data_IF_806336744756
#
_entry.id   IF_806336744756
#
_cell.length_a   1.000
_cell.length_b   1.000
_cell.length_c   1.000
_cell.angle_alpha   90.00
_cell.angle_beta   90.00
_cell.angle_gamma   90.00
#
_symmetry.space_group_name_H-M   'P 1'
#
loop_
_entity.id
_entity.type
_entity.pdbx_description
1 polymer ?
#
# COMPACT_ATOMS: atom_id res chain seq x y z
N UNK A 1 -37.23 8.50 -3.68
CA UNK A 1 -35.81 9.11 -2.80
C UNK A 1 -35.27 9.35 -4.37
N UNK A 2 -35.67 10.60 -5.14
CA UNK A 2 -35.01 10.76 -6.20
C UNK A 2 -33.85 10.98 -5.86
N UNK A 3 -32.45 10.77 -6.60
CA UNK A 3 -31.22 11.52 -6.32
C UNK A 3 -31.25 12.95 -7.08
N UNK A 4 -30.77 14.06 -6.03
CA UNK A 4 -30.64 15.04 -5.83
C UNK A 4 -29.28 15.07 -7.50
N UNK A 5 -29.61 15.52 -8.33
CA UNK A 5 -29.20 15.57 -9.62
C UNK A 5 -28.59 16.95 -9.64
N UNK A 6 -28.30 17.68 -9.00
CA UNK A 6 -28.32 19.07 -8.80
C UNK A 6 -27.00 19.37 -7.99
N UNK A 7 -25.76 18.52 -7.91
CA UNK A 7 -24.55 18.24 -7.18
C UNK A 7 -24.01 18.76 -8.42
N UNK A 8 -23.48 20.05 -7.97
CA UNK A 8 -22.31 20.82 -8.77
C UNK A 8 -20.84 20.15 -8.93
N UNK A 9 -21.12 19.06 -10.06
CA UNK A 9 -19.64 18.19 -10.04
C UNK A 9 -18.85 19.03 -11.51
N UNK A 10 -18.07 19.90 -10.78
CA UNK A 10 -16.87 20.35 -11.91
C UNK A 10 -15.88 19.23 -11.07
N UNK A 11 -15.25 18.81 -12.39
CA UNK A 11 -14.03 18.24 -11.73
C UNK A 11 -13.61 19.19 -11.49
N UNK A 12 -12.23 19.17 -10.40
CA UNK A 12 -11.58 19.44 -9.65
C UNK A 12 -11.11 19.28 -10.71
N UNK A 13 -9.76 20.37 -11.16
CA UNK A 13 -8.57 20.75 -12.26
C UNK A 13 -7.79 19.62 -11.38
N UNK A 14 -8.02 18.58 -11.10
CA UNK A 14 -6.53 17.38 -10.46
C UNK A 14 -5.58 16.45 -12.01
N UNK A 15 -4.75 16.63 -10.87
CA UNK A 15 -3.32 16.78 -11.25
C UNK A 15 -3.29 14.84 -11.62
N UNK A 16 -3.65 14.09 -12.60
CA UNK A 16 -3.50 12.64 -12.60
C UNK A 16 -1.85 12.45 -12.68
N UNK A 17 -1.31 13.12 -12.69
CA UNK A 17 0.47 12.33 -13.00
C UNK A 17 1.09 13.28 -11.86
N UNK A 18 0.88 13.20 -10.83
CA UNK A 18 1.63 13.59 -9.74
C UNK A 18 2.15 12.81 -9.00
N UNK A 19 3.15 11.29 -9.89
CA UNK A 19 3.72 10.53 -8.99
C UNK A 19 5.30 10.73 -9.34
N UNK A 20 5.62 10.49 -8.04
CA UNK A 20 7.09 10.77 -7.39
C UNK A 20 7.46 9.57 -6.81
N UNK A 21 8.30 8.91 -7.80
CA UNK A 21 9.03 8.00 -7.37
C UNK A 21 10.23 8.03 -7.04
N UNK A 22 10.68 7.27 -5.65
CA UNK A 22 12.78 7.47 -5.84
C UNK A 22 13.40 7.23 -7.10
N UNK A 23 14.92 7.33 -7.48
CA UNK A 23 15.76 6.66 -8.54
C UNK A 23 15.58 5.04 -8.27
N UNK A 24 15.53 4.57 -7.07
CA UNK A 24 15.73 3.35 -6.87
C UNK A 24 14.56 2.36 -6.18
N UNK A 25 13.24 2.87 -6.53
CA UNK A 25 11.79 2.49 -6.93
C UNK A 25 11.88 1.03 -8.18
N UNK A 26 11.11 0.03 -7.79
CA UNK A 26 11.03 -0.56 -8.89
C UNK A 26 9.58 -1.48 -9.27
N UNK A 27 9.39 -0.93 -10.19
CA UNK A 27 8.18 -1.10 -10.87
C UNK A 27 7.38 -1.76 -12.01
N UNK A 28 6.51 -2.63 -11.85
CA UNK A 28 6.25 -3.63 -12.91
C UNK A 28 5.61 -2.86 -14.09
N UNK A 29 5.57 -2.75 -15.32
CA UNK A 29 5.47 -2.34 -16.24
C UNK A 29 3.77 -2.40 -16.66
N UNK A 30 3.24 -3.35 -16.34
CA UNK A 30 1.63 -3.61 -15.83
C UNK A 30 0.97 -2.98 -14.30
N UNK A 31 1.38 -2.16 -13.51
CA UNK A 31 1.03 -1.58 -12.81
C UNK A 31 0.07 0.14 -13.43
N UNK A 32 -0.80 0.29 -12.60
CA UNK A 32 -1.41 1.34 -13.04
C UNK A 32 -1.39 2.78 -11.84
N UNK A 33 -0.79 3.50 -12.08
CA UNK A 33 -0.20 4.75 -10.72
C UNK A 33 -0.75 5.95 -11.01
N UNK A 34 -1.55 6.86 -10.59
CA UNK A 34 -2.66 7.84 -11.04
C UNK A 34 -2.74 8.74 -9.82
N UNK A 35 -2.85 10.01 -9.92
CA UNK A 35 -2.44 10.48 -9.02
C UNK A 35 -1.09 11.37 -8.45
N UNK A 36 -1.49 11.50 -6.84
CA UNK A 36 -0.60 12.02 -5.90
C UNK A 36 -0.33 11.20 -5.12
N UNK A 37 1.03 10.23 -5.98
CA UNK A 37 1.66 8.49 -5.08
C UNK A 37 2.72 9.46 -4.60
N UNK A 38 3.50 9.12 -3.88
CA UNK A 38 4.87 9.13 -3.75
C UNK A 38 5.58 8.02 -3.04
N UNK A 39 6.36 7.06 -3.85
CA UNK A 39 7.19 6.23 -3.51
C UNK A 39 8.74 6.40 -3.09
N UNK A 40 9.14 5.57 -1.95
CA UNK A 40 10.02 5.96 -1.39
C UNK A 40 11.36 5.00 -1.86
N UNK A 41 12.60 4.79 -1.02
CA UNK A 41 13.13 4.06 -1.57
C UNK A 41 13.13 3.09 -1.51
N UNK A 42 13.92 2.07 -2.75
CA UNK A 42 13.60 0.41 -2.71
C UNK A 42 12.38 0.33 -2.44
N UNK A 43 10.99 1.07 -2.57
CA UNK A 43 10.08 0.61 -2.93
C UNK A 43 9.72 -0.16 -4.24
N UNK A 44 9.05 -1.61 -3.98
CA UNK A 44 8.56 -2.02 -5.06
C UNK A 44 7.24 -2.62 -5.32
N UNK A 45 6.73 -2.55 -6.67
CA UNK A 45 5.49 -2.29 -7.33
C UNK A 45 5.26 -3.44 -7.67
N UNK A 46 4.39 -4.33 -7.89
CA UNK A 46 4.95 -5.80 -8.10
C UNK A 46 3.79 -5.43 -9.50
N UNK A 47 3.25 -7.09 -10.43
CA UNK A 47 2.30 -7.39 -11.49
C UNK A 47 0.93 -6.56 -11.01
N UNK A 48 0.13 -6.05 -12.02
CA UNK A 48 -1.08 -5.70 -11.86
C UNK A 48 -1.51 -4.84 -10.64
N UNK A 49 -0.41 -4.48 -10.03
CA UNK A 49 -1.38 -3.36 -9.07
C UNK A 49 -2.01 -1.99 -9.52
N UNK A 50 -2.94 -1.68 -8.54
CA UNK A 50 -3.51 -0.33 -8.69
C UNK A 50 -3.71 0.53 -7.82
N UNK A 51 -2.98 1.73 -7.75
CA UNK A 51 -2.77 2.67 -7.07
C UNK A 51 -3.55 4.07 -7.93
N UNK A 52 -4.97 4.42 -7.15
CA UNK A 52 -5.13 6.08 -7.23
C UNK A 52 -5.31 7.02 -6.40
N UNK A 53 -5.06 7.74 -6.85
CA UNK A 53 -4.58 9.36 -5.39
C UNK A 53 -5.53 10.45 -6.19
N UNK A 54 -6.56 10.16 -6.45
CA UNK A 54 -7.31 11.35 -6.74
C UNK A 54 -8.36 12.28 -6.29
N UNK A 55 -8.10 12.07 -5.39
CA UNK A 55 -8.74 12.90 -3.41
C UNK A 55 -7.64 12.86 -2.70
N UNK A 56 -6.87 12.42 -2.58
CA UNK A 56 -5.88 12.86 -1.86
C UNK A 56 -4.57 12.07 -2.04
N UNK A 57 -3.68 11.95 -1.40
CA UNK A 57 -2.36 11.40 -1.74
C UNK A 57 -2.33 9.32 -1.17
N UNK A 58 -1.55 8.75 -1.71
CA UNK A 58 -0.84 7.75 -1.41
C UNK A 58 0.80 7.56 -1.02
N UNK A 59 0.90 7.69 0.00
CA UNK A 59 2.58 7.66 0.58
C UNK A 59 3.34 6.26 0.98
N UNK A 60 4.27 5.67 -0.14
CA UNK A 60 4.74 4.28 0.42
C UNK A 60 6.27 4.56 0.76
N UNK A 61 6.34 4.45 1.71
CA UNK A 61 7.63 4.14 2.98
C UNK A 61 8.76 3.41 2.25
N UNK A 62 10.17 3.94 2.20
CA UNK A 62 10.92 3.31 1.62
C UNK A 62 11.64 1.63 2.20
N UNK A 63 11.59 1.05 1.28
CA UNK A 63 11.98 -0.99 1.50
C UNK A 63 10.36 -1.70 1.41
N UNK A 64 9.76 -1.12 1.16
CA UNK A 64 8.30 -1.38 1.36
C UNK A 64 8.13 -2.12 0.28
N UNK A 65 7.22 -3.12 0.08
CA UNK A 65 6.40 -3.73 -1.12
C UNK A 65 5.07 -4.13 -1.36
N UNK A 66 4.74 -3.73 -2.40
CA UNK A 66 3.15 -3.87 -2.99
C UNK A 66 3.31 -4.72 -4.25
N UNK A 67 2.46 -6.27 -3.39
CA UNK A 67 2.38 -7.44 -4.22
C UNK A 67 1.62 -7.54 -5.26
N UNK A 68 1.50 -8.38 -6.01
CA UNK A 68 0.72 -8.51 -6.99
C UNK A 68 -0.67 -8.57 -6.85
N UNK A 69 -1.70 -7.18 -8.07
CA UNK A 69 -3.30 -7.40 -7.59
C UNK A 69 -3.52 -6.68 -6.56
N UNK A 70 -3.12 -6.34 -5.80
CA UNK A 70 -3.07 -4.90 -4.38
C UNK A 70 -3.47 -3.91 -5.14
N UNK A 71 -4.78 -3.37 -4.84
CA UNK A 71 -5.57 -2.39 -4.90
C UNK A 71 -5.62 -1.62 -3.68
N UNK A 72 -5.19 -0.12 -4.02
CA UNK A 72 -5.00 0.73 -3.10
C UNK A 72 -5.66 2.20 -3.86
N UNK A 73 -6.58 2.68 -2.92
CA UNK A 73 -6.99 3.99 -3.52
C UNK A 73 -7.74 4.99 -2.06
N UNK A 74 -7.55 6.09 -1.87
CA UNK A 74 -8.17 6.96 -0.44
C UNK A 74 -9.38 7.79 -1.14
N UNK A 75 -10.06 8.64 0.08
CA UNK A 75 -10.66 9.53 -0.25
C UNK A 75 -10.70 10.70 0.24
N UNK A 76 -11.08 12.16 0.00
CA UNK A 76 -10.98 13.45 0.55
C UNK A 76 -10.41 13.53 1.92
N UNK A 77 -9.39 13.62 2.31
CA UNK A 77 -9.19 13.81 4.14
C UNK A 77 -8.75 12.65 4.39
N UNK A 78 -8.91 11.04 3.75
CA UNK A 78 -8.66 10.07 4.19
C UNK A 78 -7.23 9.16 3.38
N UNK A 79 -6.34 9.89 3.40
CA UNK A 79 -4.87 9.24 2.82
C UNK A 79 -4.26 7.86 2.85
N UNK A 80 -3.97 7.08 2.02
CA UNK A 80 -3.33 6.26 2.63
C UNK A 80 -1.73 6.07 2.53
N UNK A 81 -1.35 6.26 4.02
CA UNK A 81 -0.10 6.21 4.47
C UNK A 81 0.40 4.66 5.04
N UNK A 82 1.47 4.37 4.20
CA UNK A 82 2.17 3.06 4.36
C UNK A 82 3.97 3.61 4.79
N UNK A 83 4.01 2.71 6.23
CA UNK A 83 4.97 3.02 6.61
C UNK A 83 6.44 2.19 6.04
N UNK A 84 7.32 2.14 6.66
CA UNK A 84 9.06 1.50 6.02
C UNK A 84 8.96 0.06 6.27
N UNK A 85 9.44 -0.20 5.07
CA UNK A 85 9.67 -2.04 5.47
C UNK A 85 8.66 -2.61 5.68
N UNK A 86 7.51 -2.23 5.03
CA UNK A 86 5.96 -2.91 5.29
C UNK A 86 5.44 -3.63 3.62
N UNK A 87 5.05 -5.05 4.03
CA UNK A 87 4.56 -6.04 2.81
C UNK A 87 3.16 -6.18 2.75
N UNK A 88 3.12 -5.60 1.28
CA UNK A 88 1.26 -5.32 1.41
C UNK A 88 1.01 -6.70 0.25
N UNK A 89 0.59 -7.50 0.84
CA UNK A 89 0.45 -9.10 0.02
C UNK A 89 -0.65 -9.21 -1.00
N UNK A 90 -0.57 -10.35 -1.92
CA UNK A 90 -1.48 -10.01 -2.75
C UNK A 90 -2.58 -9.78 -2.88
N UNK A 91 -3.18 -9.19 -3.69
CA UNK A 91 -4.74 -8.99 -3.95
C UNK A 91 -5.26 -8.27 -2.11
N UNK A 92 -4.31 -7.78 -1.60
CA UNK A 92 -4.88 -6.71 -0.41
C UNK A 92 -5.73 -5.60 -1.55
N UNK A 93 -6.40 -4.91 -0.68
CA UNK A 93 -7.47 -4.26 -1.03
C UNK A 93 -7.10 -2.68 0.77
N UNK A 94 -6.87 -1.66 0.21
CA UNK A 94 -6.16 -0.67 1.29
C UNK A 94 -6.83 0.40 0.40
N UNK A 95 -8.15 1.02 1.88
CA UNK A 95 -8.92 2.19 1.46
C UNK A 95 -8.82 3.20 2.36
N UNK A 96 -7.84 4.60 2.09
CA UNK A 96 -8.16 5.63 3.54
C UNK A 96 -7.48 5.22 4.29
N UNK A 97 -6.42 4.39 4.67
CA UNK A 97 -6.08 3.58 5.94
C UNK A 97 -4.75 4.32 6.42
N UNK A 98 -3.72 3.97 7.58
CA UNK A 98 -2.47 4.27 8.06
C UNK A 98 -2.30 2.61 8.34
N UNK A 99 -1.03 2.19 7.34
CA UNK A 99 0.00 0.90 8.05
C UNK A 99 1.08 1.62 8.37
N UNK A 100 1.37 1.34 9.77
CA UNK A 100 2.72 1.77 10.60
C UNK A 100 3.42 0.67 9.76
N UNK A 101 5.37 0.84 10.15
CA UNK A 101 6.79 0.55 9.82
C UNK A 101 6.38 -1.07 10.26
N UNK A 102 6.96 -1.68 9.16
CA UNK A 102 7.72 -3.13 9.46
C UNK A 102 6.16 -3.97 9.88
N UNK A 103 5.35 -3.71 8.96
CA UNK A 103 4.06 -4.47 9.11
C UNK A 103 3.59 -5.50 8.26
N UNK A 104 3.38 -6.43 8.29
CA UNK A 104 2.58 -7.56 6.88
C UNK A 104 1.55 -7.59 7.10
N UNK A 105 0.41 -6.91 5.77
CA UNK A 105 -0.98 -7.17 5.04
C UNK A 105 -0.84 -8.26 4.25
N UNK A 106 -1.48 -9.58 4.98
CA UNK A 106 -1.59 -10.91 4.22
C UNK A 106 -2.60 -10.68 3.26
N UNK A 107 -2.24 -11.85 2.77
CA UNK A 107 -3.14 -11.45 0.91
C UNK A 107 -5.04 -11.75 0.93
N UNK A 108 -5.06 -10.92 0.18
CA UNK A 108 -6.76 -10.76 0.28
C UNK A 108 -7.24 -9.98 1.17
N UNK A 109 -6.31 -9.76 2.43
CA UNK A 109 -7.09 -8.34 3.58
C UNK A 109 -7.22 -7.07 2.71
N UNK A 110 -8.67 -6.55 3.45
CA UNK A 110 -8.98 -5.73 3.00
C UNK A 110 -8.89 -4.85 4.53
N UNK A 111 -8.82 -3.47 4.32
CA UNK A 111 -8.33 -2.33 5.27
C UNK A 111 -8.96 -1.17 4.39
N UNK A 112 -10.13 -0.81 5.53
CA UNK A 112 -11.07 0.30 5.03
C UNK A 112 -10.88 1.34 5.84
N UNK A 113 -11.29 2.69 5.17
CA UNK A 113 -11.32 4.32 5.50
C UNK A 113 -11.23 4.25 7.29
N UNK A 114 -9.97 5.29 7.22
CA UNK A 114 -9.58 5.88 9.09
C UNK A 114 -8.82 4.76 9.80
N UNK A 115 -8.69 3.69 9.29
CA UNK A 115 -8.35 2.09 10.10
C UNK A 115 -6.50 2.84 10.15
N UNK A 116 -6.26 2.47 11.48
CA UNK A 116 -4.83 2.52 12.08
C UNK A 116 -4.41 0.88 12.34
N UNK A 117 -3.23 0.45 11.60
CA UNK A 117 -2.07 -0.69 12.21
C UNK A 117 -1.36 -0.18 12.44
N UNK A 118 -1.00 -0.45 13.85
CA UNK A 118 0.25 0.12 14.94
C UNK A 118 1.84 -0.59 14.10
N UNK A 119 2.87 -0.63 14.20
CA UNK A 119 4.21 -0.97 13.71
C UNK A 119 4.21 -1.90 13.83
N UNK A 120 5.09 -3.48 13.21
CA UNK A 120 5.46 -4.51 13.64
C UNK A 120 4.22 -5.28 13.86
N UNK A 121 3.04 -4.77 13.44
CA UNK A 121 1.78 -6.00 13.05
C UNK A 121 1.83 -6.57 12.08
N UNK A 122 1.00 -8.13 12.17
CA UNK A 122 0.34 -8.47 10.88
C UNK A 122 -1.11 -8.53 11.14
N UNK A 123 -1.42 -8.30 9.68
CA UNK A 123 -2.68 -8.58 9.51
C UNK A 123 -2.95 -9.54 8.33
N UNK A 124 -3.90 -10.86 9.20
CA UNK A 124 -3.75 -12.38 8.51
C UNK A 124 -4.47 -11.86 7.19
N UNK A 125 -4.16 -12.93 6.85
CA UNK A 125 -4.60 -12.99 4.94
C UNK A 125 -6.48 -13.03 5.24
N UNK A 126 -6.78 -12.55 4.45
CA UNK A 126 -8.23 -12.70 4.26
C UNK A 126 -9.00 -11.56 5.70
N UNK A 127 -8.24 -11.15 6.49
CA UNK A 127 -8.93 -10.50 7.21
C UNK A 127 -10.03 -9.12 6.65
N UNK A 128 -10.64 -8.89 7.46
CA UNK A 128 -11.39 -7.38 7.25
C UNK A 128 -11.31 -6.21 8.57
N UNK A 129 -10.34 -5.46 8.29
CA UNK A 129 -10.64 -4.10 8.79
C UNK A 129 -11.36 -2.86 8.89
N UNK A 130 -12.57 -3.29 9.65
CA UNK A 130 -13.47 -2.00 9.33
C UNK A 130 -12.88 -0.75 9.56
N UNK A 131 -14.04 0.27 8.83
CA UNK A 131 -14.13 1.67 9.21
C UNK A 131 -13.44 2.16 10.51
N UNK A 132 -12.44 3.37 11.04
CA UNK A 132 -11.94 3.70 11.79
C UNK A 132 -11.42 2.64 13.02
N UNK A 133 -11.20 1.21 12.55
CA UNK A 133 -10.41 0.52 13.48
C UNK A 133 -8.68 1.24 13.74
N UNK A 134 -8.64 1.47 15.10
CA UNK A 134 -6.98 1.14 15.37
C UNK A 134 -6.62 0.40 16.12
N UNK A 135 -5.69 -0.13 15.92
CA UNK A 135 -4.77 -1.57 16.36
C UNK A 135 -3.13 -1.38 17.08
N UNK A 136 -3.33 -1.39 18.26
CA UNK A 136 -1.69 -1.38 18.72
C UNK A 136 -0.50 -1.66 17.73
N UNK A 137 0.47 -1.81 18.18
CA UNK A 137 1.68 -2.02 17.77
C UNK A 137 2.08 -3.43 18.23
N UNK A 138 2.81 -4.19 17.24
CA UNK A 138 2.93 -5.98 17.66
C UNK A 138 1.70 -6.68 17.78
N UNK A 139 1.08 -6.25 16.75
CA UNK A 139 -0.22 -6.76 16.69
C UNK A 139 -0.75 -7.85 15.47
N UNK A 140 -1.15 -9.24 16.00
CA UNK A 140 -1.60 -10.65 15.03
C UNK A 140 -3.36 -9.88 14.77
N UNK A 141 -3.50 -9.49 13.98
CA UNK A 141 -4.76 -8.90 13.78
C UNK A 141 -5.67 -10.01 12.50
N UNK A 142 -6.93 -10.84 13.08
CA UNK A 142 -7.16 -12.06 12.17
C UNK A 142 -8.99 -11.84 12.68
N UNK A 143 -9.51 -12.17 11.11
CA UNK A 143 -10.50 -12.56 10.95
C UNK A 143 -11.59 -11.28 10.27
N UNK A 144 -12.87 -11.59 10.26
CA UNK A 144 -14.19 -10.73 9.96
C UNK A 144 -15.07 -10.78 10.68
N UNK A 145 -15.34 -9.42 11.23
CA UNK A 145 -14.08 -8.28 11.05
C UNK A 145 -13.07 -8.62 12.43
N UNK A 146 -11.51 -7.99 11.82
CA UNK A 146 -10.31 -7.80 12.42
C UNK A 146 -10.20 -7.83 13.82
N UNK A 147 -9.63 -8.42 14.34
CA UNK A 147 -9.32 -8.47 15.92
C UNK A 147 -8.41 -8.62 16.49
N UNK A 148 -7.54 -8.41 17.62
CA UNK A 148 -6.32 -8.64 17.86
C UNK A 148 -6.45 -9.95 18.23
N UNK A 149 -5.34 -11.14 17.97
CA UNK A 149 -5.90 -12.20 18.27
C UNK A 149 -4.26 -12.64 19.75
N UNK A 150 -3.91 -11.95 19.67
CA UNK A 150 -2.01 -11.64 20.46
C UNK A 150 -1.71 -10.34 19.63
N UNK A 151 -0.76 -10.39 21.00
CA UNK A 151 0.63 -9.64 20.32
C UNK A 151 1.68 -10.73 20.13
N UNK A 152 2.30 -9.85 19.26
CA UNK A 152 3.60 -10.69 18.25
C UNK A 152 5.30 -10.74 19.58
N UNK A 153 5.68 -11.50 19.68
CA UNK A 153 7.00 -11.62 20.04
C UNK A 153 8.30 -10.76 19.33
N UNK A 154 9.38 -10.52 19.45
CA UNK A 154 10.23 -9.92 18.55
C UNK A 154 10.95 -10.76 17.68
N UNK A 155 10.61 -12.35 17.79
CA UNK A 155 11.10 -13.34 16.91
C UNK A 155 10.03 -13.42 15.56
N UNK A 156 8.67 -13.49 16.08
CA UNK A 156 7.44 -13.25 15.14
C UNK A 156 7.40 -12.11 14.36
N UNK A 157 7.86 -11.34 14.91
CA UNK A 157 7.84 -9.60 14.00
C UNK A 157 8.89 -9.67 13.13
N UNK A 158 9.95 -10.21 13.49
CA UNK A 158 11.19 -10.52 12.42
C UNK A 158 11.03 -11.65 11.28
N UNK A 159 10.38 -12.86 12.02
CA UNK A 159 10.01 -14.09 10.63
C UNK A 159 8.93 -13.69 9.38
N UNK A 160 7.65 -12.62 10.38
CA UNK A 160 6.20 -12.14 9.39
C UNK A 160 6.35 -10.76 9.13
N UNK A 161 7.17 -10.08 9.30
CA UNK A 161 7.52 -8.69 8.95
C UNK A 161 8.78 -8.31 8.20
N UNK A 162 9.70 -8.72 9.10
CA UNK A 162 11.18 -7.74 8.88
C UNK A 162 11.64 -8.58 7.57
N UNK A 163 11.62 -10.02 7.68
CA UNK A 163 12.56 -10.87 6.85
C UNK A 163 12.02 -10.77 5.42
N UNK A 164 10.31 -10.89 5.34
CA UNK A 164 9.79 -10.78 4.02
C UNK A 164 10.02 -9.36 3.23
N UNK A 165 10.04 -8.32 3.70
CA UNK A 165 10.35 -7.13 3.72
C UNK A 165 11.29 -6.86 2.80
N UNK A 166 12.89 -7.60 3.91
CA UNK A 166 14.26 -7.57 3.43
C UNK A 166 14.50 -8.18 1.94
N UNK A 167 13.56 -9.16 2.07
CA UNK A 167 13.73 -10.48 0.97
C UNK A 167 13.15 -10.01 -0.48
N UNK A 168 11.96 -9.34 -0.24
CA UNK A 168 11.73 -8.21 -1.72
C UNK A 168 12.07 -7.57 -1.83
N UNK A 169 13.24 -7.11 -1.36
CA UNK A 169 14.08 -5.46 -1.80
C UNK A 169 14.98 -6.68 -2.46
N UNK A 170 15.50 -7.86 -2.27
CA UNK A 170 16.92 -8.59 -2.94
C UNK A 170 15.95 -9.41 -4.32
N UNK A 171 15.11 -9.83 -3.88
CA UNK A 171 13.83 -10.44 -4.66
C UNK A 171 13.63 -9.49 -6.37
N UNK A 172 13.06 -8.16 -5.63
CA UNK A 172 12.96 -7.20 -7.04
C UNK A 172 14.19 -6.37 -7.78
N UNK A 173 15.44 -6.36 -6.65
CA UNK A 173 16.87 -6.29 -7.71
C UNK A 173 17.15 -7.33 -8.53
N UNK A 174 16.80 -8.29 -8.26
CA UNK A 174 17.77 -9.51 -9.53
C UNK A 174 16.05 -9.29 -10.12
N UNK A 175 14.86 -9.09 -10.19
CA UNK A 175 13.91 -8.96 -11.24
C UNK A 175 14.36 -7.81 -11.93
N UNK A 176 14.97 -6.69 -11.23
CA UNK A 176 15.43 -5.18 -12.11
C UNK A 176 16.47 -5.70 -13.12
N UNK A 177 17.67 -6.47 -12.29
CA UNK A 177 18.34 -6.61 -13.40
C UNK A 177 17.87 -8.04 -14.57
N UNK A 178 16.82 -8.65 -14.63
CA UNK A 178 16.56 -9.28 -15.09
C UNK A 178 15.15 -8.63 -16.43
N UNK A 179 14.93 -7.33 -15.77
CA UNK A 179 14.48 -6.44 -16.85
C UNK A 179 12.47 -6.64 -16.49
N UNK A 180 12.41 -7.82 -15.76
CA UNK A 180 11.10 -8.09 -15.16
C UNK A 180 10.52 -6.43 -14.88
N UNK A 181 11.34 -5.65 -13.76
CA UNK A 181 10.65 -4.69 -13.16
C UNK A 181 11.96 -3.52 -13.71
N UNK A 182 11.39 -2.02 -14.01
CA UNK A 182 11.90 -0.88 -14.58
C UNK A 182 12.42 0.22 -12.84
N UNK A 183 13.05 0.90 -13.16
CA UNK A 183 13.46 1.91 -11.99
C UNK A 183 13.21 3.21 -12.83
N UNK A 184 11.90 3.93 -12.44
CA UNK A 184 11.60 5.75 -13.14
C UNK A 184 12.65 6.06 -13.00
N UNK A 185 13.23 6.88 -13.96
CA UNK A 185 14.02 8.16 -13.68
C UNK A 185 13.04 9.10 -13.52
N UNK A 186 13.90 10.29 -13.18
CA UNK A 186 13.60 11.49 -12.61
C UNK A 186 12.70 12.03 -13.90
N UNK A 187 12.39 11.58 -15.02
CA UNK A 187 11.53 12.49 -16.19
C UNK A 187 10.43 11.23 -16.45
N UNK A 188 10.15 10.13 -15.95
CA UNK A 188 9.86 9.40 -16.45
C UNK A 188 8.41 9.76 -16.17
N UNK A 189 7.81 9.40 -17.12
CA UNK A 189 6.11 9.73 -17.63
C UNK A 189 5.75 8.15 -17.36
N UNK A 190 4.52 8.16 -16.02
CA UNK A 190 3.96 6.91 -15.97
C UNK A 190 2.93 7.04 -16.30
N UNK A 191 2.34 7.31 -17.78
CA UNK A 191 1.45 7.32 -18.85
C UNK A 191 1.42 7.02 -20.40
N UNK A 192 2.64 7.21 -19.99
CA UNK A 192 3.44 6.91 -21.53
C UNK A 192 3.11 5.45 -22.52
#
# INVERSE_FOLDING_TARGET
MGIDTNVNWSPTEFDYHQVKAHPTARISPSCSLVGDITLGENVSVMAGCRLRADDDRIVVGDGSNIQEGAIIHEDAGMPVIIGKNTSIGHHAMLHGCEIGENCMVGMSATIMNGAKIGANSVVAAGALVTEGKEFPENSLIVGVPGKVKRVLSDQEVFDMCTYPALDYVRLTEAMLKDGVLFNPGPDFDFQA
#
